data_IF_415212239679
#
_entry.id   IF_415212239679
#
_cell.length_a   1.000
_cell.length_b   1.000
_cell.length_c   1.000
_cell.angle_alpha   90.00
_cell.angle_beta   90.00
_cell.angle_gamma   90.00
#
_symmetry.space_group_name_H-M   'P 1'
#
loop_
_entity.id
_entity.type
_entity.pdbx_description
1 polymer ?
#
# COMPACT_ATOMS: atom_id res chain seq x y z
N UNK A 1 23.46 34.88 -23.67
CA UNK A 1 23.48 34.41 -22.16
C UNK A 1 22.97 33.53 -21.75
N UNK A 2 23.98 32.16 -21.95
CA UNK A 2 23.65 31.22 -21.33
C UNK A 2 23.02 31.09 -19.75
N UNK A 3 21.95 30.78 -18.99
CA UNK A 3 22.17 30.24 -18.00
C UNK A 3 21.86 29.06 -17.60
N UNK A 4 22.92 28.14 -16.15
CA UNK A 4 23.08 27.51 -15.99
C UNK A 4 21.72 26.30 -15.32
N UNK A 5 21.69 25.13 -15.89
CA UNK A 5 21.21 24.21 -15.11
C UNK A 5 21.50 24.11 -13.37
N UNK A 6 20.88 24.03 -12.81
CA UNK A 6 21.58 23.22 -11.17
C UNK A 6 20.61 21.79 -11.57
N UNK A 7 21.39 20.97 -11.51
CA UNK A 7 21.36 20.00 -11.51
C UNK A 7 21.43 19.37 -9.99
N UNK A 8 20.22 19.08 -9.20
CA UNK A 8 20.21 18.38 -8.09
C UNK A 8 20.82 17.05 -8.09
N UNK A 9 21.69 16.89 -7.82
CA UNK A 9 22.69 15.81 -7.23
C UNK A 9 22.01 14.75 -6.36
N UNK A 10 21.64 13.98 -5.86
CA UNK A 10 21.44 12.76 -4.95
C UNK A 10 22.92 12.65 -4.58
N UNK A 11 23.83 12.64 -3.63
CA UNK A 11 25.02 12.70 -3.40
C UNK A 11 24.96 11.23 -2.54
N UNK A 12 25.46 9.99 -3.61
CA UNK A 12 25.89 9.01 -3.35
C UNK A 12 27.18 8.68 -2.53
N UNK A 13 27.50 8.53 -1.06
CA UNK A 13 28.05 8.65 -0.45
C UNK A 13 28.69 6.65 -0.55
N UNK A 14 29.81 7.11 -1.20
CA UNK A 14 30.70 5.32 -1.49
C UNK A 14 31.57 5.16 0.02
N UNK A 15 30.84 3.95 0.62
CA UNK A 15 31.62 3.34 1.79
C UNK A 15 32.52 1.66 0.84
N UNK A 16 33.65 1.97 1.02
CA UNK A 16 34.83 0.95 0.66
C UNK A 16 34.64 -0.14 1.41
N UNK A 17 34.39 -1.55 0.97
CA UNK A 17 34.48 -2.88 2.06
C UNK A 17 35.40 -3.30 2.10
N UNK A 18 36.38 -3.25 3.99
CA UNK A 18 37.20 -4.33 4.23
C UNK A 18 37.11 -5.41 5.15
N UNK A 19 37.13 -6.65 4.13
CA UNK A 19 37.32 -7.73 4.73
C UNK A 19 37.72 -8.42 5.47
N UNK A 20 37.27 -8.78 6.77
CA UNK A 20 38.06 -9.79 7.78
C UNK A 20 37.42 -10.92 8.36
N UNK A 21 38.59 -12.16 7.61
CA UNK A 21 38.21 -13.11 8.10
C UNK A 21 39.02 -13.68 9.40
N UNK A 22 38.13 -14.30 9.97
CA UNK A 22 38.19 -15.47 11.44
C UNK A 22 36.91 -15.52 12.45
N UNK A 23 36.74 -16.63 12.44
CA UNK A 23 37.24 -18.05 12.60
C UNK A 23 36.59 -18.90 13.41
N UNK A 24 36.04 -20.35 13.02
CA UNK A 24 35.57 -21.11 13.81
C UNK A 24 35.68 -21.26 15.00
N UNK A 25 34.40 -21.82 15.88
CA UNK A 25 34.47 -22.54 17.00
C UNK A 25 33.04 -23.07 16.86
N UNK A 26 33.04 -24.62 17.43
CA UNK A 26 31.44 -25.07 17.49
C UNK A 26 31.55 -25.32 19.19
N UNK A 27 30.57 -24.91 19.50
CA UNK A 27 29.86 -25.61 20.83
C UNK A 27 28.73 -26.09 20.59
N UNK A 28 28.28 -27.61 21.32
CA UNK A 28 27.32 -28.56 21.36
C UNK A 28 25.78 -27.94 21.78
N UNK A 29 25.07 -28.82 21.58
CA UNK A 29 23.94 -28.65 22.00
C UNK A 29 23.85 -28.90 23.67
N UNK A 30 22.62 -27.92 24.23
CA UNK A 30 21.67 -28.13 25.24
C UNK A 30 20.63 -28.14 24.92
N UNK A 31 19.31 -29.25 25.09
CA UNK A 31 17.92 -29.27 24.56
C UNK A 31 17.39 -28.54 25.83
N UNK A 32 16.65 -27.74 25.23
CA UNK A 32 15.26 -26.82 26.72
C UNK A 32 14.15 -27.41 25.67
N UNK A 33 13.33 -28.02 25.91
CA UNK A 33 11.94 -28.43 25.43
C UNK A 33 11.23 -27.41 26.00
N UNK A 34 11.29 -26.28 25.31
CA UNK A 34 10.10 -25.23 25.64
C UNK A 34 8.59 -25.47 24.68
N UNK A 35 8.11 -26.13 25.41
CA UNK A 35 6.26 -26.41 24.35
C UNK A 35 5.85 -24.56 23.97
N UNK A 36 6.09 -24.97 22.80
CA UNK A 36 5.68 -23.91 22.10
C UNK A 36 3.92 -23.77 22.53
N UNK A 37 3.26 -22.88 23.19
CA UNK A 37 2.26 -22.74 23.54
C UNK A 37 1.54 -22.13 22.18
N UNK A 38 0.84 -23.08 21.94
CA UNK A 38 -0.41 -23.25 20.37
C UNK A 38 -1.03 -22.25 20.84
N UNK A 39 -1.10 -20.79 20.03
CA UNK A 39 -1.94 -19.91 19.87
C UNK A 39 -3.25 -20.45 19.22
N UNK A 40 -4.12 -20.74 19.68
CA UNK A 40 -5.38 -21.86 19.50
C UNK A 40 -6.28 -19.55 18.51
N UNK A 41 -6.64 -20.05 17.57
CA UNK A 41 -7.68 -18.66 16.82
C UNK A 41 -6.78 -18.49 15.54
N UNK A 42 -5.91 -17.95 15.14
CA UNK A 42 -5.48 -17.71 13.85
C UNK A 42 -5.98 -19.21 12.61
N UNK A 43 -6.64 -18.87 11.41
CA UNK A 43 -7.20 -19.26 10.72
C UNK A 43 -5.88 -19.68 9.50
N UNK A 44 -5.64 -20.91 9.15
CA UNK A 44 -4.75 -20.85 8.47
C UNK A 44 -5.05 -20.07 6.88
N UNK A 45 -4.25 -19.48 6.52
CA UNK A 45 -3.76 -18.55 4.87
C UNK A 45 -4.22 -19.54 3.80
N UNK A 46 -5.45 -19.51 3.46
CA UNK A 46 -6.08 -20.00 2.03
C UNK A 46 -5.43 -19.72 0.53
N UNK A 47 -5.18 -19.90 -0.37
CA UNK A 47 -5.39 -19.19 -1.74
C UNK A 47 -6.67 -18.82 -2.13
N UNK A 48 -6.79 -18.29 -3.37
CA UNK A 48 -8.24 -18.18 -4.19
C UNK A 48 -7.74 -17.38 -5.24
N UNK A 49 -8.62 -17.56 -6.21
CA UNK A 49 -8.73 -16.93 -7.57
C UNK A 49 -10.35 -16.27 -7.65
N UNK A 50 -10.39 -15.63 -9.14
CA UNK A 50 -12.27 -14.67 -9.43
C UNK A 50 -11.62 -14.41 -10.74
N UNK A 51 -12.44 -14.34 -11.70
CA UNK A 51 -12.16 -14.09 -13.09
C UNK A 51 -12.84 -12.83 -13.52
N UNK A 52 -12.36 -11.49 -13.61
CA UNK A 52 -13.32 -10.47 -13.92
C UNK A 52 -14.32 -10.36 -15.16
N UNK A 53 -14.80 -9.67 -15.21
CA UNK A 53 -15.62 -9.22 -16.47
C UNK A 53 -14.92 -9.27 -17.99
N UNK A 54 -13.62 -9.02 -18.16
CA UNK A 54 -13.05 -9.07 -19.02
C UNK A 54 -11.91 -10.02 -19.10
N UNK A 55 -12.07 -10.69 -18.47
CA UNK A 55 -11.61 -12.38 -18.62
C UNK A 55 -9.82 -12.55 -17.96
N UNK A 56 -9.79 -11.34 -16.71
CA UNK A 56 -8.29 -11.41 -16.05
C UNK A 56 -8.93 -12.59 -14.94
N UNK A 57 -7.45 -13.18 -14.30
CA UNK A 57 -7.46 -14.13 -13.25
C UNK A 57 -6.78 -13.26 -12.02
N UNK A 58 -7.81 -12.85 -11.21
CA UNK A 58 -7.17 -12.66 -9.58
C UNK A 58 -7.05 -13.32 -9.20
N UNK A 59 -5.76 -13.18 -8.45
CA UNK A 59 -5.44 -14.40 -7.27
C UNK A 59 -5.78 -13.36 -5.52
N UNK A 60 -6.46 -13.84 -4.60
CA UNK A 60 -6.59 -13.15 -3.15
C UNK A 60 -5.62 -14.47 -2.02
N UNK A 61 -5.47 -13.99 -1.24
CA UNK A 61 -4.84 -14.76 0.17
C UNK A 61 -6.48 -14.51 0.86
N UNK A 62 -6.97 -15.91 1.36
CA UNK A 62 -7.86 -15.25 2.38
C UNK A 62 -7.32 -16.04 3.78
N UNK A 63 -8.21 -15.25 5.19
CA UNK A 63 -8.11 -16.28 6.05
C UNK A 63 -9.27 -15.60 7.42
N UNK A 64 -9.61 -16.59 8.47
CA UNK A 64 -10.38 -16.36 9.58
C UNK A 64 -11.95 -16.22 8.65
N UNK A 65 -12.94 -16.03 9.69
CA UNK A 65 -14.21 -15.89 9.40
C UNK A 65 -14.97 -14.45 10.27
N UNK A 66 -16.08 -14.48 9.59
CA UNK A 66 -16.99 -13.75 10.14
C UNK A 66 -16.96 -12.27 9.29
N UNK A 67 -17.08 -11.09 9.68
CA UNK A 67 -17.29 -9.88 8.77
C UNK A 67 -16.21 -9.39 7.86
N UNK A 68 -16.68 -9.50 6.48
CA UNK A 68 -15.10 -9.41 5.53
C UNK A 68 -14.69 -8.25 6.01
N UNK A 69 -13.59 -8.24 5.85
CA UNK A 69 -12.33 -7.31 6.10
C UNK A 69 -11.18 -7.09 4.48
N UNK A 70 -11.82 -6.04 3.64
CA UNK A 70 -11.08 -6.74 2.09
C UNK A 70 -9.61 -5.97 1.95
N UNK A 71 -9.00 -6.55 1.74
CA UNK A 71 -7.70 -5.56 2.13
C UNK A 71 -6.91 -4.94 0.26
N UNK A 72 -6.64 -3.93 -0.20
CA UNK A 72 -6.01 -3.73 -1.63
C UNK A 72 -4.99 -3.22 -1.43
N UNK A 73 -3.89 -3.78 -1.63
CA UNK A 73 -2.44 -3.48 -1.88
C UNK A 73 -2.29 -1.88 -2.44
N UNK A 74 -1.12 -1.57 -2.78
CA UNK A 74 -0.81 0.01 -3.07
C UNK A 74 -0.16 -0.46 -4.29
N UNK A 75 0.65 0.79 -5.36
CA UNK A 75 1.38 0.28 -6.53
C UNK A 75 2.56 -0.72 -6.19
N UNK A 76 2.39 -1.31 -7.11
CA UNK A 76 3.26 -2.81 -7.42
C UNK A 76 3.42 -3.54 -6.22
N UNK A 77 2.27 -3.03 -5.25
CA UNK A 77 2.52 -4.33 -3.99
C UNK A 77 1.74 -5.71 -4.38
N UNK A 78 2.27 -6.65 -3.23
CA UNK A 78 1.48 -7.92 -3.52
C UNK A 78 0.28 -8.02 -2.29
N UNK A 79 -0.21 -9.00 -2.50
CA UNK A 79 -1.71 -9.25 -1.32
C UNK A 79 -0.52 -9.95 -0.23
N UNK A 80 0.33 -10.96 -0.31
CA UNK A 80 1.21 -11.25 0.59
C UNK A 80 2.08 -10.59 1.54
N UNK A 81 2.04 -9.09 1.53
CA UNK A 81 2.45 -8.01 2.42
C UNK A 81 1.35 -7.98 3.23
N UNK A 82 0.54 -7.99 3.35
CA UNK A 82 -0.63 -8.11 4.04
C UNK A 82 -0.40 -9.70 5.21
N UNK A 83 0.68 -10.61 5.36
CA UNK A 83 0.77 -10.95 6.07
C UNK A 83 0.96 -11.21 7.19
N UNK A 84 0.96 -10.36 8.20
CA UNK A 84 0.57 -9.86 9.69
C UNK A 84 -0.95 -9.34 9.68
N UNK A 85 -1.50 -8.80 9.03
CA UNK A 85 -3.07 -8.41 9.17
C UNK A 85 -3.64 -10.04 8.74
N UNK A 86 -3.50 -10.79 7.58
CA UNK A 86 -3.83 -11.57 7.45
C UNK A 86 -3.94 -12.95 8.65
N UNK A 87 -3.17 -12.60 9.52
CA UNK A 87 -3.28 -14.05 10.72
C UNK A 87 -3.51 -13.31 12.00
N UNK A 88 -2.73 -11.51 11.76
CA UNK A 88 -3.24 -10.94 13.32
C UNK A 88 -5.18 -10.58 13.17
N UNK A 89 -5.44 -10.45 12.32
CA UNK A 89 -6.86 -10.46 12.47
C UNK A 89 -7.97 -11.24 12.09
N UNK A 90 -7.71 -12.29 11.76
CA UNK A 90 -8.41 -13.49 11.33
C UNK A 90 -9.01 -13.80 12.41
N UNK A 91 -8.66 -13.51 13.25
CA UNK A 91 -9.51 -13.86 15.00
C UNK A 91 -11.14 -13.24 15.00
N UNK A 92 -10.96 -12.05 14.48
CA UNK A 92 -12.32 -11.26 14.08
C UNK A 92 -12.93 -11.27 12.76
N UNK A 93 -12.19 -11.08 11.88
CA UNK A 93 -13.09 -11.37 10.51
C UNK A 93 -12.44 -11.98 9.62
N UNK A 94 -13.14 -12.18 8.20
CA UNK A 94 -12.54 -13.06 7.34
C UNK A 94 -11.99 -12.13 6.60
N UNK A 95 -10.26 -11.82 6.70
CA UNK A 95 -9.56 -11.03 6.08
C UNK A 95 -9.32 -11.25 4.32
N UNK A 96 -9.15 -10.88 3.80
CA UNK A 96 -9.31 -11.07 2.14
C UNK A 96 -8.32 -10.18 1.64
N UNK A 97 -6.90 -10.21 1.17
CA UNK A 97 -5.61 -9.51 0.68
C UNK A 97 -6.00 -9.93 -0.92
N UNK A 98 -6.55 -8.88 -1.71
CA UNK A 98 -5.99 -9.23 -3.17
C UNK A 98 -4.63 -9.03 -3.61
N UNK A 99 -4.31 -9.37 -4.81
CA UNK A 99 -3.14 -9.45 -5.60
C UNK A 99 -4.62 -8.32 -6.89
N UNK A 100 -4.14 -7.24 -7.06
CA UNK A 100 -4.34 -6.81 -8.42
C UNK A 100 -4.21 -7.16 -9.71
N UNK A 101 -5.01 -6.83 -10.86
CA UNK A 101 -4.37 -7.17 -12.26
C UNK A 101 -3.05 -6.48 -12.54
N UNK A 102 -1.92 -7.45 -12.81
CA UNK A 102 -0.71 -6.99 -13.14
C UNK A 102 0.48 -7.39 -11.76
N UNK A 103 -0.25 -7.56 -10.58
CA UNK A 103 0.67 -7.12 -9.31
C UNK A 103 0.57 -9.04 -9.26
N UNK A 104 1.27 -9.27 -8.19
CA UNK A 104 1.59 -10.59 -7.64
C UNK A 104 1.00 -11.78 -8.41
N UNK A 105 0.48 -12.48 -8.13
CA UNK A 105 0.27 -14.13 -8.81
C UNK A 105 -0.89 -13.94 -9.60
N UNK A 106 -1.75 -12.51 -9.59
CA UNK A 106 -2.75 -12.25 -10.76
C UNK A 106 -2.61 -11.97 -12.15
N UNK A 107 -3.00 -12.52 -12.89
CA UNK A 107 -2.79 -12.28 -14.60
C UNK A 107 -2.17 -10.71 -14.58
N UNK A 108 -1.53 -10.97 -15.28
CA UNK A 108 -0.40 -9.55 -16.35
C UNK A 108 -0.77 -9.54 -17.68
N UNK A 109 -2.62 -8.96 -17.82
CA UNK A 109 -3.14 -8.53 -19.20
C UNK A 109 -2.07 -7.28 -19.57
N UNK A 110 -2.31 -7.04 -20.94
CA UNK A 110 -1.55 -5.96 -21.76
C UNK A 110 -2.62 -4.73 -21.51
N UNK A 111 -3.68 -4.59 -20.72
CA UNK A 111 -4.73 -3.62 -20.35
C UNK A 111 -5.38 -3.80 -19.17
N UNK A 112 -5.89 -2.16 -19.52
CA UNK A 112 -6.37 -2.11 -17.77
C UNK A 112 -5.84 -1.42 -16.83
N UNK A 113 -4.88 -1.19 -17.08
CA UNK A 113 -4.23 -0.39 -15.73
C UNK A 113 -4.62 1.03 -15.72
N UNK A 114 -5.66 1.29 -15.03
CA UNK A 114 -6.05 2.20 -14.78
C UNK A 114 -6.83 2.12 -13.17
N UNK A 115 -6.79 3.11 -12.51
CA UNK A 115 -7.30 2.81 -11.01
C UNK A 115 -9.17 2.71 -10.86
N UNK A 116 -9.91 3.43 -12.14
CA UNK A 116 -10.94 3.16 -12.34
C UNK A 116 -11.34 1.20 -12.61
N UNK A 117 -10.36 0.98 -13.09
CA UNK A 117 -10.89 -0.60 -13.71
C UNK A 117 -10.28 -1.13 -12.75
N UNK A 118 -9.02 -1.00 -11.98
CA UNK A 118 -9.02 -1.58 -10.50
C UNK A 118 -10.49 -1.69 -9.65
N UNK A 119 -10.90 -0.17 -9.60
CA UNK A 119 -12.02 -0.13 -8.36
C UNK A 119 -12.98 -1.36 -9.11
N UNK A 120 -13.29 -0.97 -10.61
CA UNK A 120 -14.36 -2.05 -11.10
C UNK A 120 -13.41 -3.60 -10.67
N UNK A 121 -12.46 -4.19 -10.80
CA UNK A 121 -12.25 -5.16 -10.49
C UNK A 121 -12.44 -5.72 -9.07
N UNK A 122 -12.16 -4.76 -8.11
CA UNK A 122 -13.09 -5.17 -6.28
C UNK A 122 -13.97 -4.88 -6.61
N UNK A 123 -15.32 -4.15 -6.77
CA UNK A 123 -16.55 -4.36 -7.09
C UNK A 123 -16.98 -5.73 -7.67
N UNK A 124 -16.57 -6.02 -9.01
CA UNK A 124 -16.99 -7.71 -9.04
C UNK A 124 -16.20 -8.72 -8.37
N UNK A 125 -15.01 -8.80 -7.60
CA UNK A 125 -14.55 -9.65 -6.75
C UNK A 125 -15.94 -9.69 -5.44
N UNK A 126 -16.49 -8.25 -4.85
CA UNK A 126 -17.28 -8.28 -4.05
C UNK A 126 -18.61 -8.78 -4.37
N UNK A 127 -18.71 -8.43 -5.61
CA UNK A 127 -20.15 -9.07 -6.03
C UNK A 127 -19.94 -10.54 -6.22
N UNK A 128 -19.14 -11.61 -7.03
CA UNK A 128 -19.09 -13.16 -7.06
C UNK A 128 -19.48 -13.33 -6.08
N UNK A 129 -17.92 -12.95 -4.96
CA UNK A 129 -18.04 -13.54 -3.36
C UNK A 129 -19.02 -13.47 -2.60
N UNK A 130 -20.04 -12.66 -3.39
CA UNK A 130 -21.33 -12.44 -2.44
C UNK A 130 -21.03 -11.73 -1.10
N UNK A 131 -20.10 -10.89 -0.89
CA UNK A 131 -19.87 -9.87 -0.02
C UNK A 131 -20.46 -8.55 0.33
N UNK A 132 -21.24 -8.53 1.42
CA UNK A 132 -21.75 -7.60 1.97
C UNK A 132 -21.27 -6.94 3.23
N UNK A 133 -21.71 -5.66 3.68
CA UNK A 133 -20.83 -5.40 5.10
C UNK A 133 -19.97 -5.16 5.33
N UNK A 134 -19.09 -4.61 3.83
CA UNK A 134 -17.53 -4.82 3.85
C UNK A 134 -16.99 -3.71 4.77
N UNK A 135 -15.90 -4.39 5.45
CA UNK A 135 -14.85 -3.38 5.85
C UNK A 135 -13.74 -3.12 4.71
N UNK A 136 -13.15 -2.26 3.97
CA UNK A 136 -12.55 -2.30 2.62
C UNK A 136 -11.47 -1.42 3.31
N UNK A 137 -10.12 -2.09 2.84
CA UNK A 137 -9.28 -1.55 3.56
C UNK A 137 -8.10 -0.92 2.46
N UNK A 138 -7.54 0.04 2.35
CA UNK A 138 -6.90 0.65 1.27
C UNK A 138 -5.13 0.92 1.44
N UNK A 139 -4.41 0.03 1.21
CA UNK A 139 -3.10 0.86 0.96
C UNK A 139 -2.74 1.97 0.29
N UNK A 140 -2.06 3.11 0.18
CA UNK A 140 -0.90 3.92 -1.02
C UNK A 140 -2.31 3.57 -2.19
N UNK A 141 -1.72 3.76 -3.03
CA UNK A 141 -2.43 3.27 -4.43
C UNK A 141 -3.98 2.63 -3.86
N UNK A 142 -3.95 1.68 -3.09
CA UNK A 142 -5.39 1.39 -2.78
C UNK A 142 -6.39 2.08 -2.09
N UNK A 143 -5.91 3.04 -1.80
CA UNK A 143 -6.80 4.30 -0.91
C UNK A 143 -7.36 5.11 -2.19
N UNK A 144 -7.12 5.20 -3.54
CA UNK A 144 -7.04 5.90 -5.05
C UNK A 144 -8.22 4.75 -5.61
N UNK A 145 -7.76 3.40 -5.10
CA UNK A 145 -9.01 2.14 -5.90
C UNK A 145 -10.03 2.41 -5.19
N UNK A 146 -10.05 2.63 -3.42
CA UNK A 146 -11.36 2.83 -2.99
C UNK A 146 -12.13 4.24 -3.33
N UNK A 147 -11.86 5.29 -3.36
CA UNK A 147 -12.07 6.59 -4.34
C UNK A 147 -12.92 6.61 -5.62
N UNK A 148 -11.87 5.78 -6.36
CA UNK A 148 -12.72 5.29 -7.87
C UNK A 148 -13.70 4.41 -7.59
N UNK A 149 -13.71 3.33 -6.50
CA UNK A 149 -14.77 2.24 -6.45
C UNK A 149 -16.36 3.40 -5.63
N UNK A 150 -16.12 4.49 -5.18
CA UNK A 150 -17.09 5.42 -4.06
C UNK A 150 -17.62 6.35 -5.46
N UNK A 151 -16.83 6.62 -6.48
CA UNK A 151 -17.15 7.54 -7.37
C UNK A 151 -18.11 6.70 -8.42
N UNK A 152 -17.72 4.99 -8.74
CA UNK A 152 -18.29 4.48 -9.56
C UNK A 152 -19.90 3.97 -8.60
N UNK A 153 -19.63 3.51 -7.57
CA UNK A 153 -20.51 2.49 -7.02
C UNK A 153 -21.41 3.26 -5.84
N UNK A 154 -20.60 4.61 -5.21
CA UNK A 154 -20.93 5.14 -4.20
C UNK A 154 -20.17 4.00 -2.64
N UNK A 155 -21.28 3.78 -1.83
CA UNK A 155 -21.23 2.70 -0.36
C UNK A 155 -21.26 1.42 -0.63
N UNK A 156 -21.76 0.95 -1.63
CA UNK A 156 -22.91 -0.55 -2.56
C UNK A 156 -21.73 -1.53 -1.40
N UNK A 157 -22.51 -2.36 -0.84
CA UNK A 157 -21.78 -3.73 -0.28
C UNK A 157 -20.80 -2.96 0.94
N UNK A 158 -20.38 -2.15 1.30
CA UNK A 158 -19.54 -1.06 2.25
C UNK A 158 -20.27 -0.61 3.24
N UNK A 159 -19.18 -0.71 4.11
CA UNK A 159 -19.69 -0.44 5.68
C UNK A 159 -18.88 0.63 6.63
N UNK A 160 -17.53 0.30 6.17
CA UNK A 160 -16.45 1.09 6.62
C UNK A 160 -15.17 1.32 6.06
N UNK A 161 -14.69 2.27 6.29
CA UNK A 161 -13.29 2.46 5.06
C UNK A 161 -11.97 2.01 6.02
N UNK A 162 -10.71 1.70 5.65
CA UNK A 162 -9.47 2.36 6.44
C UNK A 162 -8.78 2.48 5.39
N UNK A 163 -8.41 4.04 5.14
CA UNK A 163 -7.50 4.34 4.25
C UNK A 163 -6.01 4.58 4.78
N UNK A 164 -4.98 4.15 4.39
CA UNK A 164 -3.91 3.84 5.17
C UNK A 164 -2.78 4.62 3.74
N UNK A 165 -2.27 5.75 4.51
CA UNK A 165 -1.44 6.41 4.00
C UNK A 165 -1.57 6.63 2.70
N UNK A 166 -2.12 7.76 1.71
CA UNK A 166 -2.49 8.09 0.63
C UNK A 166 -2.79 9.20 0.70
N UNK A 167 -2.18 10.70 0.15
CA UNK A 167 -2.43 11.91 -0.50
C UNK A 167 -3.30 11.37 -1.13
N UNK A 168 -4.49 12.04 -1.45
CA UNK A 168 -5.88 12.59 -2.45
C UNK A 168 -5.55 12.79 -3.65
N UNK A 169 -4.35 13.81 -4.25
CA UNK A 169 -3.58 13.86 -5.51
C UNK A 169 -2.22 13.88 -5.62
N UNK A 170 -1.10 12.86 -6.20
CA UNK A 170 0.31 12.73 -6.55
C UNK A 170 0.99 14.01 -7.32
N UNK A 171 0.41 14.39 -8.17
CA UNK A 171 1.01 15.63 -9.18
C UNK A 171 0.31 17.10 -8.82
N UNK A 172 1.01 17.57 -8.16
CA UNK A 172 0.64 19.31 -8.00
C UNK A 172 -0.20 20.04 -8.88
N UNK A 173 -1.15 20.42 -9.05
CA UNK A 173 -1.83 20.84 -10.16
C UNK A 173 -0.85 22.74 -10.21
N UNK A 174 0.00 22.75 -11.50
CA UNK A 174 0.63 24.14 -11.53
C UNK A 174 -0.08 25.23 -10.85
N UNK A 175 -1.42 26.15 -10.76
CA UNK A 175 -2.76 26.73 -10.34
C UNK A 175 -3.01 26.89 -9.02
N UNK A 176 -2.22 25.99 -8.13
CA UNK A 176 -2.40 25.51 -7.02
C UNK A 176 -1.55 26.62 -6.16
N UNK A 177 -1.66 26.99 -4.70
CA UNK A 177 -1.19 27.91 -3.89
C UNK A 177 -0.27 27.02 -3.15
N UNK A 178 0.02 27.13 -2.07
CA UNK A 178 1.08 26.24 -1.02
C UNK A 178 0.48 25.38 -0.30
N UNK A 179 -0.86 26.31 0.03
CA UNK A 179 -2.02 25.68 1.06
C UNK A 179 -2.66 24.32 0.57
N UNK A 180 -2.86 24.91 -0.71
CA UNK A 180 -3.97 23.71 -1.67
C UNK A 180 -2.40 22.55 -2.01
N UNK A 181 -1.65 22.79 -2.02
CA UNK A 181 -0.55 21.79 -2.10
C UNK A 181 -0.20 21.00 -1.01
N UNK A 182 -0.30 21.96 0.05
CA UNK A 182 -0.08 21.35 1.16
C UNK A 182 -1.54 20.08 1.78
N UNK A 183 -2.35 20.76 1.33
CA UNK A 183 -3.42 19.72 1.27
C UNK A 183 -4.09 18.72 0.84
N UNK A 184 -3.42 18.83 -0.83
CA UNK A 184 -3.13 17.39 -1.21
C UNK A 184 -1.94 16.59 -1.73
N UNK A 185 -1.38 17.05 -0.45
CA UNK A 185 -0.16 16.88 -0.11
C UNK A 185 0.76 15.80 -1.58
N UNK A 186 0.73 16.86 -2.36
CA UNK A 186 1.39 16.45 -3.60
C UNK A 186 2.83 16.02 -3.26
N UNK A 187 3.27 15.54 -4.20
CA UNK A 187 5.07 15.33 -4.04
C UNK A 187 5.55 15.12 -5.68
N UNK A 188 4.95 14.94 -6.68
CA UNK A 188 5.08 15.28 -8.57
C UNK A 188 4.47 16.68 -8.34
N UNK A 189 5.80 16.97 -9.71
CA UNK A 189 5.51 17.64 -10.77
C UNK A 189 5.23 16.75 -12.03
N UNK A 190 5.02 17.91 -12.84
CA UNK A 190 4.62 17.55 -14.38
C UNK A 190 6.02 16.20 -14.71
N UNK A 191 7.08 17.13 -14.39
CA UNK A 191 8.18 16.78 -15.02
C UNK A 191 8.72 15.58 -14.46
N UNK A 192 8.48 16.10 -12.63
CA UNK A 192 9.16 14.63 -11.90
C UNK A 192 8.02 13.19 -12.22
N UNK A 193 6.83 13.78 -12.56
CA UNK A 193 6.09 12.36 -13.11
C UNK A 193 6.24 11.85 -14.39
N UNK A 194 6.51 12.75 -15.14
CA UNK A 194 7.09 11.85 -16.67
C UNK A 194 8.58 11.27 -16.27
N UNK A 195 9.54 11.42 -15.70
CA UNK A 195 11.17 11.64 -15.33
C UNK A 195 10.77 10.10 -14.74
N UNK A 196 9.69 9.84 -13.68
CA UNK A 196 9.87 8.53 -12.92
C UNK A 196 9.04 7.52 -13.62
N UNK A 197 8.19 7.86 -14.45
CA UNK A 197 7.58 7.44 -15.42
C UNK A 197 8.38 6.14 -16.63
N UNK A 198 8.72 7.33 -17.18
CA UNK A 198 9.86 6.84 -17.91
C UNK A 198 11.01 5.94 -17.15
N UNK A 199 11.89 6.38 -16.14
CA UNK A 199 12.67 5.47 -15.86
C UNK A 199 12.27 4.03 -15.21
N UNK A 200 11.04 3.96 -14.79
CA UNK A 200 10.17 2.56 -14.70
C UNK A 200 10.04 1.90 -15.56
N UNK A 201 9.65 2.65 -16.71
CA UNK A 201 9.75 1.90 -18.46
C UNK A 201 10.48 1.30 -19.06
N UNK A 202 11.80 2.30 -18.58
CA UNK A 202 12.86 1.90 -19.20
C UNK A 202 14.09 0.72 -18.31
N UNK A 203 15.04 0.40 -18.73
CA UNK A 203 16.34 -0.23 -18.27
C UNK A 203 16.48 -0.07 -16.95
N UNK A 204 16.12 0.90 -16.19
CA UNK A 204 16.49 1.62 -15.06
C UNK A 204 15.44 1.14 -14.19
N UNK A 205 14.20 0.44 -14.71
CA UNK A 205 13.08 0.39 -13.97
C UNK A 205 12.83 -0.60 -12.76
N UNK A 206 14.07 -1.46 -12.33
CA UNK A 206 14.33 -2.39 -11.41
C UNK A 206 15.09 -1.62 -10.02
N UNK A 207 16.04 -1.22 -10.55
CA UNK A 207 16.88 -0.21 -9.82
C UNK A 207 16.03 1.75 -9.24
N UNK A 208 15.04 1.96 -9.61
CA UNK A 208 14.18 3.39 -9.93
C UNK A 208 12.96 2.62 -8.80
N UNK A 209 12.73 1.08 -8.81
CA UNK A 209 11.56 0.40 -8.22
C UNK A 209 11.82 -0.25 -6.66
N UNK A 210 13.75 -0.17 -6.15
CA UNK A 210 14.30 -0.45 -5.23
C UNK A 210 14.46 0.59 -4.92
N UNK A 211 15.14 1.89 -4.71
CA UNK A 211 15.31 3.41 -4.51
C UNK A 211 13.90 3.57 -4.06
N UNK A 212 12.92 3.37 -5.17
CA UNK A 212 11.39 3.74 -4.55
C UNK A 212 10.81 3.46 -3.21
N UNK A 213 10.77 1.83 -3.00
CA UNK A 213 10.78 0.85 -2.52
C UNK A 213 11.52 1.20 -1.00
N UNK A 214 12.77 0.81 -1.11
CA UNK A 214 13.56 1.65 -0.01
C UNK A 214 13.54 2.81 1.05
N UNK A 215 13.35 3.40 0.29
CA UNK A 215 12.88 4.98 1.29
C UNK A 215 11.67 5.06 1.68
N UNK A 216 10.66 3.99 1.77
CA UNK A 216 9.26 3.98 2.00
C UNK A 216 9.59 3.63 3.45
N UNK A 217 10.38 2.71 3.81
CA UNK A 217 10.41 2.20 5.55
C UNK A 217 11.59 2.90 6.34
N UNK A 218 11.34 2.84 7.25
CA UNK A 218 11.83 3.32 8.50
C UNK A 218 13.39 2.73 8.42
N UNK A 219 14.70 3.67 8.77
CA UNK A 219 16.51 3.19 8.76
C UNK A 219 16.23 1.64 9.53
N UNK A 220 15.18 1.93 10.74
CA UNK A 220 15.16 0.33 11.36
C UNK A 220 14.45 -0.73 11.15
N UNK A 221 13.82 -0.59 9.81
CA UNK A 221 13.16 -1.79 9.76
C UNK A 221 14.77 -2.95 8.58
N UNK A 222 13.95 -4.31 9.43
CA UNK A 222 15.05 -5.25 9.13
C UNK A 222 15.10 -5.49 7.51
N UNK A 223 16.51 -5.54 7.16
CA UNK A 223 17.04 -5.58 5.68
C UNK A 223 16.53 -6.75 4.59
N UNK A 224 16.48 -8.16 5.66
CA UNK A 224 16.00 -9.06 4.77
C UNK A 224 14.62 -8.88 4.81
N UNK A 225 13.72 -8.40 5.20
CA UNK A 225 12.15 -8.11 5.12
C UNK A 225 11.81 -7.07 4.08
N UNK A 226 13.36 -6.11 3.70
CA UNK A 226 12.84 -5.07 2.83
C UNK A 226 13.09 -5.37 1.63
N UNK A 227 14.22 -6.38 1.24
CA UNK A 227 14.68 -7.61 0.50
C UNK A 227 13.49 -8.04 -0.36
N UNK A 228 12.78 -8.31 0.85
CA UNK A 228 11.40 -9.40 0.62
C UNK A 228 10.53 -8.24 0.00
N UNK A 229 9.99 -7.52 0.38
CA UNK A 229 9.11 -6.32 0.15
C UNK A 229 9.65 -5.86 -1.19
N UNK A 230 11.14 -5.77 -1.72
CA UNK A 230 10.97 -5.14 -2.96
C UNK A 230 10.69 -6.50 -4.23
N UNK A 231 11.34 -7.60 -3.55
CA UNK A 231 11.19 -8.57 -4.64
C UNK A 231 9.52 -9.20 -5.03
N UNK A 232 8.77 -8.97 -4.06
CA UNK A 232 7.24 -8.48 -3.97
C UNK A 232 6.69 -7.82 -4.93
N UNK A 233 7.24 -6.47 -4.87
CA UNK A 233 7.20 -4.98 -5.75
C UNK A 233 7.55 -5.65 -7.30
N UNK A 234 8.67 -6.29 -7.64
CA UNK A 234 9.17 -6.31 -9.05
C UNK A 234 8.26 -7.42 -9.31
N UNK A 235 7.33 -8.29 -9.09
CA UNK A 235 6.39 -9.02 -9.87
C UNK A 235 5.63 -8.48 -10.55
N UNK A 236 5.26 -7.43 -10.56
CA UNK A 236 4.63 -6.48 -11.32
C UNK A 236 5.88 -6.08 -12.64
N UNK A 237 5.43 -6.45 -13.84
CA UNK A 237 6.05 -5.96 -14.77
C UNK A 237 6.04 -4.31 -14.97
N UNK A 238 7.43 -3.48 -15.05
CA UNK A 238 7.74 -2.69 -15.31
C UNK A 238 6.81 -1.75 -16.26
N UNK A 239 7.07 -1.81 -17.34
CA UNK A 239 5.99 -0.95 -18.55
C UNK A 239 4.49 -1.26 -18.07
N UNK A 240 4.12 -1.57 -17.51
CA UNK A 240 2.78 -1.61 -17.02
C UNK A 240 2.47 -1.12 -16.01
N UNK A 241 3.82 -1.38 -14.60
CA UNK A 241 3.62 -0.43 -13.62
C UNK A 241 4.16 0.92 -13.66
N UNK A 242 4.93 1.57 -14.90
CA UNK A 242 4.90 2.86 -15.13
C UNK A 242 3.64 3.42 -15.49
N UNK A 243 2.73 2.60 -16.49
CA UNK A 243 1.26 3.41 -16.94
C UNK A 243 0.28 3.38 -15.71
N UNK A 244 0.28 2.14 -15.18
CA UNK A 244 -0.54 2.59 -13.66
C UNK A 244 -0.19 3.06 -12.82
N UNK A 245 1.17 3.54 -12.42
CA UNK A 245 1.43 4.70 -11.54
C UNK A 245 1.62 6.27 -12.68
N UNK A 246 1.50 6.43 -13.88
CA UNK A 246 0.78 7.22 -14.68
C UNK A 246 -0.06 7.50 -14.14
N UNK A 247 -1.49 7.10 -14.33
CA UNK A 247 -2.82 7.51 -14.13
C UNK A 247 -3.01 7.49 -12.99
N UNK A 248 -2.74 6.86 -12.28
CA UNK A 248 -2.73 6.76 -10.43
C UNK A 248 -2.52 8.18 -10.04
N UNK A 249 -1.24 8.60 -10.77
CA UNK A 249 -0.40 10.19 -10.30
C UNK A 249 -1.52 11.18 -10.92
N UNK A 250 -2.30 11.22 -11.65
CA UNK A 250 -2.99 12.15 -12.79
C UNK A 250 -4.44 12.15 -12.16
N UNK A 251 -4.99 11.39 -10.98
CA UNK A 251 -6.60 11.40 -10.77
C UNK A 251 -6.09 12.47 -9.07
N UNK A 252 -6.97 13.50 -9.23
CA UNK A 252 -7.68 14.14 -8.04
C UNK A 252 -9.07 13.85 -7.53
N UNK A 253 -8.76 13.51 -6.37
CA UNK A 253 -9.51 12.80 -5.60
C UNK A 253 -10.43 13.60 -4.21
N UNK A 254 -9.79 14.84 -4.24
CA UNK A 254 -10.35 15.84 -3.43
C UNK A 254 -12.25 16.30 -3.45
N UNK A 255 -13.00 16.34 -4.46
CA UNK A 255 -13.90 16.33 -4.62
C UNK A 255 -14.97 15.16 -4.61
N UNK A 256 -14.20 13.79 -4.18
CA UNK A 256 -14.40 12.73 -3.95
C UNK A 256 -14.64 12.51 -2.46
N UNK A 257 -13.52 13.13 -1.59
CA UNK A 257 -13.69 12.57 -0.11
C UNK A 257 -14.95 13.26 0.47
N UNK A 258 -15.78 14.22 0.61
CA UNK A 258 -16.82 14.71 1.16
C UNK A 258 -18.04 13.82 0.82
N UNK A 259 -18.07 13.23 -0.34
CA UNK A 259 -19.31 12.11 -0.53
C UNK A 259 -19.18 11.19 0.67
N UNK A 260 -17.70 11.04 0.84
CA UNK A 260 -17.93 8.99 1.38
C UNK A 260 -18.85 9.31 2.91
N UNK A 261 -20.12 8.84 3.47
CA UNK A 261 -20.51 9.09 3.99
C UNK A 261 -20.61 7.45 5.37
N UNK A 262 -19.93 6.95 4.73
CA UNK A 262 -19.66 5.75 6.11
C UNK A 262 -18.39 5.70 7.30
N UNK A 263 -18.43 5.11 8.14
CA UNK A 263 -17.00 5.43 9.22
C UNK A 263 -15.95 5.23 8.63
N UNK A 264 -14.91 5.94 8.28
CA UNK A 264 -13.61 6.21 7.79
C UNK A 264 -12.41 5.93 8.79
N UNK A 265 -11.66 5.51 8.60
CA UNK A 265 -9.92 5.56 9.57
C UNK A 265 -9.02 6.01 8.56
N UNK A 266 -8.36 6.84 9.08
CA UNK A 266 -7.17 7.35 7.86
C UNK A 266 -5.80 7.13 9.20
N UNK A 267 -5.22 6.41 8.46
CA UNK A 267 -3.92 5.86 8.81
C UNK A 267 -2.36 6.54 8.31
N UNK A 268 -1.88 7.60 9.06
CA UNK A 268 -0.61 7.89 8.15
C UNK A 268 0.81 8.09 8.78
N UNK A 269 1.82 7.80 8.37
CA UNK A 269 2.88 7.98 8.58
C UNK A 269 3.93 9.31 8.63
N UNK A 270 4.51 9.52 10.49
CA UNK A 270 5.33 11.13 10.05
C UNK A 270 6.45 11.56 9.49
N UNK A 271 6.81 10.10 8.97
CA UNK A 271 8.22 10.11 8.41
C UNK A 271 7.76 9.59 6.79
N UNK A 272 6.64 9.52 6.14
CA UNK A 272 6.29 9.11 5.11
C UNK A 272 6.42 10.14 4.01
N UNK A 273 6.97 9.60 2.80
CA UNK A 273 6.21 10.44 1.56
C UNK A 273 5.14 11.67 1.57
N UNK A 274 4.31 10.50 2.15
CA UNK A 274 3.03 10.85 1.79
C UNK A 274 2.73 12.29 3.45
N UNK A 275 2.54 13.15 3.11
CA UNK A 275 2.47 14.08 4.10
C UNK A 275 1.50 13.68 5.05
N UNK A 276 2.07 13.87 6.39
CA UNK A 276 0.54 13.26 7.45
C UNK A 276 0.33 14.16 7.52
N UNK A 277 0.16 15.79 7.42
CA UNK A 277 -0.96 17.02 7.19
C UNK A 277 -1.72 16.92 5.93
N UNK A 278 -1.68 16.29 4.83
CA UNK A 278 -2.97 15.68 4.29
C UNK A 278 -3.26 14.86 4.58
N UNK A 279 -3.26 13.76 5.28
CA UNK A 279 -3.58 12.98 6.34
C UNK A 279 -5.06 13.64 6.96
N UNK A 280 -4.56 14.64 7.75
CA UNK A 280 -5.05 15.32 8.74
C UNK A 280 -6.39 16.26 8.09
N UNK A 281 -5.76 16.72 6.94
CA UNK A 281 -6.85 17.39 6.12
C UNK A 281 -7.86 16.83 5.51
N UNK A 282 -7.37 15.24 4.92
CA UNK A 282 -8.29 14.43 4.59
C UNK A 282 -9.66 14.62 5.96
N UNK A 283 -9.09 14.08 6.87
CA UNK A 283 -9.78 13.80 8.41
C UNK A 283 -10.75 14.93 8.65
N UNK A 284 -10.59 16.01 7.71
CA UNK A 284 -11.46 17.58 8.19
C UNK A 284 -12.58 17.39 6.67
N UNK A 285 -12.12 17.02 5.61
CA UNK A 285 -13.06 16.36 4.54
C UNK A 285 -13.95 15.35 4.32
N UNK A 286 -13.74 14.25 5.22
CA UNK A 286 -14.51 12.97 5.53
C UNK A 286 -15.34 12.88 6.84
N UNK A 287 -16.76 13.20 6.97
CA UNK A 287 -17.41 13.34 8.05
C UNK A 287 -17.56 12.56 9.02
N UNK A 288 -16.67 12.30 10.59
CA UNK A 288 -16.94 11.39 11.08
C UNK A 288 -15.96 10.38 11.66
N UNK A 289 -15.01 10.99 9.95
CA UNK A 289 -13.22 10.22 10.34
C UNK A 289 -12.50 10.05 11.32
N UNK A 290 -11.56 9.14 11.58
CA UNK A 290 -10.51 8.83 12.57
C UNK A 290 -9.19 9.03 12.15
N UNK A 291 -8.23 9.90 12.62
CA UNK A 291 -6.85 9.86 11.64
C UNK A 291 -6.04 9.44 12.82
N UNK A 292 -5.33 8.63 12.94
CA UNK A 292 -4.21 7.89 13.46
C UNK A 292 -3.13 8.18 12.68
N UNK A 293 -1.64 8.67 13.40
CA UNK A 293 -1.13 8.90 12.96
C UNK A 293 0.49 8.50 13.78
N UNK A 294 1.19 7.65 13.00
CA UNK A 294 2.51 6.49 13.25
C UNK A 294 3.56 7.46 13.66
N UNK A 295 4.33 8.00 14.85
CA UNK A 295 5.37 8.61 14.63
C UNK A 295 6.25 7.66 14.31
N UNK A 296 7.67 8.14 14.10
CA UNK A 296 8.91 7.68 13.48
C UNK A 296 9.72 6.30 14.60
N UNK A 297 9.21 6.68 15.83
CA UNK A 297 9.39 5.40 16.48
C UNK A 297 8.39 4.08 16.86
N UNK A 298 7.36 4.22 16.04
CA UNK A 298 6.65 3.27 15.83
C UNK A 298 6.57 2.85 14.19
N UNK A 299 7.57 3.10 13.90
CA UNK A 299 7.26 2.18 12.05
C UNK A 299 6.59 3.42 11.19
N UNK A 300 6.55 5.12 11.85
CA UNK A 300 5.87 5.88 10.78
C UNK A 300 6.11 5.99 9.71
N UNK A 301 6.77 5.07 8.89
CA UNK A 301 6.78 5.32 7.19
C UNK A 301 5.98 4.53 6.70
N UNK A 302 6.04 4.55 4.99
CA UNK A 302 4.29 4.34 4.28
C UNK A 302 4.17 2.86 4.23
N UNK A 303 5.01 1.89 4.89
CA UNK A 303 4.79 0.59 5.45
C UNK A 303 4.09 0.36 6.94
N UNK A 304 3.78 1.38 7.44
CA UNK A 304 3.61 1.21 9.03
C UNK A 304 3.01 -0.20 9.16
N UNK A 305 2.16 -0.71 8.65
CA UNK A 305 1.37 -1.78 9.08
C UNK A 305 2.17 -3.23 8.98
N UNK A 306 3.69 -2.88 8.12
CA UNK A 306 4.70 -4.01 7.99
C UNK A 306 5.47 -3.38 9.13
N UNK A 307 6.02 -2.61 9.44
CA UNK A 307 6.36 -2.00 10.36
C UNK A 307 6.29 -2.09 12.06
N UNK A 308 4.69 -1.91 12.10
CA UNK A 308 4.22 -1.95 13.90
C UNK A 308 2.45 -2.90 13.24
N UNK A 309 3.03 -4.09 12.80
CA UNK A 309 1.32 -4.79 12.78
C UNK A 309 0.62 -4.38 13.99
N UNK A 310 1.12 -4.89 15.17
CA UNK A 310 0.48 -4.78 16.53
C UNK A 310 -0.05 -3.73 16.43
N UNK A 311 0.25 -2.87 16.49
CA UNK A 311 -0.41 -1.39 16.85
C UNK A 311 -1.43 -1.34 15.62
N UNK A 312 -1.07 -1.48 14.16
CA UNK A 312 -1.36 -1.29 13.06
C UNK A 312 -2.96 -2.22 13.63
N UNK A 313 -2.90 -3.42 13.59
CA UNK A 313 -3.62 -4.41 13.67
C UNK A 313 -5.22 -4.31 15.14
N UNK A 314 -4.46 -3.78 15.84
CA UNK A 314 -4.93 -3.09 17.27
C UNK A 314 -6.20 -1.86 17.27
N UNK A 315 -5.65 -1.19 16.36
CA UNK A 315 -6.18 -0.09 15.59
C UNK A 315 -7.40 -0.17 14.43
N UNK A 316 -7.01 -1.18 13.39
CA UNK A 316 -8.59 -1.70 12.88
C UNK A 316 -8.71 -2.44 13.52
N UNK A 317 -8.54 -3.46 14.67
CA UNK A 317 -10.10 -4.16 15.29
C UNK A 317 -10.94 -3.23 16.02
N UNK A 318 -9.61 -1.98 17.26
CA UNK A 318 -10.52 -1.59 17.83
C UNK A 318 -12.01 -0.62 17.07
N UNK A 319 -11.20 -0.22 15.56
CA UNK A 319 -12.53 0.40 14.73
C UNK A 319 -13.65 -0.44 13.98
N UNK A 320 -13.29 -1.38 13.10
CA UNK A 320 -14.03 -2.45 12.36
C UNK A 320 -14.69 -3.08 13.07
N UNK A 321 -14.53 -3.49 14.18
CA UNK A 321 -14.97 -4.84 15.28
C UNK A 321 -16.24 -4.26 15.99
#
# INVERSE_FOLDING_TARGET
>A
MIRSRKQVFVVFSKFTITLALAGLMACQNMGANTKAATASGAGAISEGSFTTSDGVKLHYLEAGKGRPLVMIPGWSQTAAQFKHQLTGLSDKFRVIAIDMRGHGESDKPVHGYRIHRLSADVHELLTAKGLSNVVLAGHSMGCSVIWGYWELYGGDRLSKLVLIDQMPMITANPIWNEQEKTDAGAILDKNSLYDVTNSLAGADGVKTTEGFITGMFTKAYSRDELNWAIQQNLKFPRPYAARLLYDHATNDWRDVLPLINVPTLIVGGKTSLVGWKSQQWMGTQIKGSRVEIFEEAEGGNHFMFMENPTKFNRIVKEFAG
#
